data_IF_518730572134
#
_entry.id   IF_518730572134
#
_cell.length_a   1.000
_cell.length_b   1.000
_cell.length_c   1.000
_cell.angle_alpha   90.00
_cell.angle_beta   90.00
_cell.angle_gamma   90.00
#
_symmetry.space_group_name_H-M   'P 1'
#
loop_
_entity.id
_entity.type
_entity.pdbx_description
1 polymer ?
#
# COMPACT_ATOMS: atom_id res chain seq x y z
N UNK A 1 -63.51 6.83 -44.68
CA UNK A 1 -62.17 7.22 -45.21
C UNK A 1 -60.87 7.42 -44.12
N UNK A 2 -61.32 6.40 -43.08
CA UNK A 2 -60.35 5.63 -42.88
C UNK A 2 -59.04 4.94 -44.03
N UNK A 3 -57.83 5.84 -44.22
CA UNK A 3 -56.60 5.09 -45.17
C UNK A 3 -55.38 5.63 -44.51
N UNK A 4 -55.47 6.79 -43.69
CA UNK A 4 -53.75 7.42 -43.97
C UNK A 4 -52.93 7.57 -42.36
N UNK A 5 -53.56 6.76 -41.77
CA UNK A 5 -53.24 6.79 -40.05
C UNK A 5 -51.88 5.58 -40.04
N UNK A 6 -51.43 4.81 -41.09
CA UNK A 6 -50.52 3.93 -40.96
C UNK A 6 -49.09 4.35 -41.28
N UNK A 7 -48.42 5.14 -42.23
CA UNK A 7 -47.22 5.11 -42.39
C UNK A 7 -46.26 5.77 -41.30
N UNK A 8 -47.26 6.99 -40.50
CA UNK A 8 -46.46 7.51 -39.52
C UNK A 8 -46.25 7.01 -38.00
N UNK A 9 -46.18 5.74 -37.96
CA UNK A 9 -45.85 4.86 -36.82
C UNK A 9 -44.65 3.76 -37.09
N UNK A 10 -44.51 3.89 -38.59
CA UNK A 10 -43.56 2.87 -38.87
C UNK A 10 -41.74 3.75 -39.02
N UNK A 11 -41.75 5.08 -38.73
CA UNK A 11 -40.92 6.28 -39.19
C UNK A 11 -40.20 6.63 -37.48
N UNK A 12 -41.43 6.73 -36.64
CA UNK A 12 -41.03 7.09 -35.07
C UNK A 12 -39.72 5.51 -34.74
N UNK A 13 -40.02 4.83 -34.95
CA UNK A 13 -39.47 3.42 -34.88
C UNK A 13 -37.71 2.98 -35.30
N UNK A 14 -37.63 3.73 -36.39
CA UNK A 14 -36.30 3.89 -36.75
C UNK A 14 -35.38 4.42 -36.11
N UNK A 15 -35.53 5.68 -35.47
CA UNK A 15 -35.22 6.90 -35.34
C UNK A 15 -34.69 6.52 -33.84
N UNK A 16 -35.04 5.77 -32.72
CA UNK A 16 -34.52 4.96 -31.62
C UNK A 16 -33.51 4.14 -31.42
N UNK A 17 -33.15 3.55 -33.24
CA UNK A 17 -31.89 3.13 -33.03
C UNK A 17 -30.58 3.33 -33.17
N UNK A 18 -30.65 4.78 -33.27
CA UNK A 18 -29.82 5.87 -33.45
C UNK A 18 -29.22 6.07 -32.41
N UNK A 19 -29.87 6.66 -31.58
CA UNK A 19 -29.66 6.98 -30.27
C UNK A 19 -28.84 6.18 -29.20
N UNK A 20 -29.45 4.82 -29.56
CA UNK A 20 -28.17 3.65 -28.79
C UNK A 20 -26.60 3.95 -29.24
N UNK A 21 -26.57 4.40 -30.74
CA UNK A 21 -25.16 4.31 -30.93
C UNK A 21 -24.33 5.66 -30.62
N UNK A 22 -24.75 6.45 -30.18
CA UNK A 22 -24.58 8.03 -29.90
C UNK A 22 -23.44 8.19 -28.72
N UNK A 23 -23.84 6.91 -27.92
CA UNK A 23 -22.55 6.72 -26.44
C UNK A 23 -21.42 6.16 -26.38
N UNK A 24 -21.40 5.45 -27.65
CA UNK A 24 -20.24 4.09 -27.67
C UNK A 24 -19.04 4.66 -27.82
N UNK A 25 -18.79 5.90 -29.11
CA UNK A 25 -17.30 6.25 -29.26
C UNK A 25 -16.78 7.22 -27.94
N UNK A 26 -17.64 7.73 -27.23
CA UNK A 26 -17.20 8.48 -26.18
C UNK A 26 -16.84 7.68 -25.08
N UNK A 27 -17.66 6.87 -24.99
CA UNK A 27 -16.79 5.69 -23.53
C UNK A 27 -15.88 5.05 -24.14
N UNK A 28 -15.87 4.26 -25.16
CA UNK A 28 -14.51 4.07 -26.22
C UNK A 28 -13.16 4.82 -25.66
N UNK A 29 -13.32 6.11 -26.40
CA UNK A 29 -12.47 6.91 -25.76
C UNK A 29 -12.24 7.36 -24.52
N UNK A 30 -13.03 7.57 -23.70
CA UNK A 30 -13.04 7.61 -21.96
C UNK A 30 -12.17 6.39 -21.66
N UNK A 31 -12.49 5.14 -21.69
CA UNK A 31 -11.50 3.92 -21.40
C UNK A 31 -10.32 3.94 -22.03
N UNK A 32 -10.12 4.00 -22.73
CA UNK A 32 -8.88 4.12 -23.70
C UNK A 32 -7.90 5.36 -23.10
N UNK A 33 -8.43 6.97 -22.75
CA UNK A 33 -7.75 7.52 -22.07
C UNK A 33 -7.35 7.11 -20.65
N UNK A 34 -7.88 6.27 -20.18
CA UNK A 34 -7.73 5.69 -18.81
C UNK A 34 -7.30 4.69 -18.77
N UNK A 35 -7.29 3.63 -19.15
CA UNK A 35 -6.45 2.65 -19.93
C UNK A 35 -4.66 3.18 -19.78
N UNK A 36 -4.29 4.11 -20.81
CA UNK A 36 -3.34 4.71 -21.28
C UNK A 36 -3.04 5.69 -19.76
N UNK A 37 -3.13 6.56 -19.00
CA UNK A 37 -3.31 7.01 -17.59
C UNK A 37 -3.11 6.31 -16.84
N UNK A 38 -3.97 5.18 -16.43
CA UNK A 38 -3.31 4.36 -15.31
C UNK A 38 -2.25 3.70 -15.80
N UNK A 39 -1.96 3.11 -16.41
CA UNK A 39 -0.30 2.46 -17.22
C UNK A 39 0.97 3.46 -16.80
N UNK A 40 0.31 4.96 -17.39
CA UNK A 40 1.81 5.56 -17.09
C UNK A 40 1.64 5.65 -15.46
N UNK A 41 0.66 5.74 -14.95
CA UNK A 41 1.13 5.94 -13.43
C UNK A 41 1.42 4.58 -12.53
N UNK A 42 1.59 3.35 -13.07
CA UNK A 42 1.16 2.44 -12.18
C UNK A 42 2.66 1.84 -11.82
N UNK A 43 3.29 2.12 -12.63
CA UNK A 43 5.13 1.64 -12.51
C UNK A 43 5.19 1.66 -10.70
N UNK A 44 5.47 3.80 -10.72
CA UNK A 44 6.13 3.61 -9.37
C UNK A 44 4.84 3.77 -8.54
N UNK A 45 3.62 3.63 -8.78
CA UNK A 45 2.10 3.52 -7.81
C UNK A 45 2.36 2.42 -7.11
N UNK A 46 2.38 1.83 -7.99
CA UNK A 46 2.69 -0.05 -6.85
C UNK A 46 3.37 -0.40 -6.49
N UNK A 47 4.60 0.44 -6.40
CA UNK A 47 5.93 0.39 -5.16
C UNK A 47 4.89 0.51 -4.14
N UNK A 48 4.71 1.26 -3.85
CA UNK A 48 4.11 2.55 -2.52
C UNK A 48 2.63 2.85 -2.36
N UNK A 49 1.69 2.33 -2.96
CA UNK A 49 0.17 2.51 -3.51
C UNK A 49 -0.71 1.61 -3.99
N UNK A 50 -0.23 0.33 -3.76
CA UNK A 50 -0.56 -0.85 -4.72
C UNK A 50 -2.37 -0.97 -4.38
N UNK A 51 -3.20 -0.74 -3.29
CA UNK A 51 -4.39 -0.43 -3.41
C UNK A 51 -4.37 0.53 -3.98
N UNK A 52 -4.59 1.59 -4.11
CA UNK A 52 -4.73 2.90 -4.94
C UNK A 52 -5.08 2.77 -6.36
N UNK A 53 -3.85 1.45 -6.78
CA UNK A 53 -3.63 0.91 -8.05
C UNK A 53 -4.90 0.08 -8.62
N UNK A 54 -5.11 -1.02 -7.76
CA UNK A 54 -5.73 -1.80 -7.89
C UNK A 54 -7.05 -1.29 -8.22
N UNK A 55 -7.70 -0.29 -7.02
CA UNK A 55 -8.89 0.50 -7.38
C UNK A 55 -9.42 1.26 -8.48
N UNK A 56 -8.00 1.77 -9.08
CA UNK A 56 -8.55 2.28 -10.28
C UNK A 56 -8.40 1.10 -11.47
N UNK A 57 -7.93 0.02 -11.48
CA UNK A 57 -7.87 -1.26 -12.46
C UNK A 57 -9.44 -1.63 -12.09
N UNK A 58 -9.85 -1.70 -11.00
CA UNK A 58 -11.17 -2.23 -11.25
C UNK A 58 -12.31 -1.36 -11.66
N UNK A 59 -12.04 -0.32 -10.97
CA UNK A 59 -12.69 1.15 -12.26
C UNK A 59 -12.38 0.60 -13.41
N UNK A 60 -11.97 0.44 -13.90
CA UNK A 60 -11.66 0.67 -15.39
C UNK A 60 -12.02 -1.15 -16.11
N UNK A 61 -11.94 -2.25 -15.30
CA UNK A 61 -12.32 -3.32 -15.60
C UNK A 61 -14.39 -3.01 -15.21
N UNK A 62 -14.60 -2.91 -14.71
CA UNK A 62 -15.88 -2.19 -14.49
C UNK A 62 -16.43 -1.59 -15.77
N UNK A 63 -15.74 -0.57 -16.13
CA UNK A 63 -16.27 0.66 -17.24
C UNK A 63 -16.17 -0.30 -18.71
N UNK A 64 -15.33 -1.10 -18.65
CA UNK A 64 -15.04 -2.13 -19.84
C UNK A 64 -16.18 -3.44 -19.86
N UNK A 65 -16.35 -3.96 -18.90
CA UNK A 65 -17.45 -4.59 -18.76
C UNK A 65 -18.95 -4.09 -19.01
N UNK A 66 -18.98 -3.23 -18.94
CA UNK A 66 -20.48 -2.07 -18.99
C UNK A 66 -20.26 -1.64 -20.70
N UNK A 67 -19.20 -1.24 -20.83
CA UNK A 67 -19.18 -1.49 -22.07
C UNK A 67 -19.54 -2.77 -23.53
N UNK A 68 -18.92 -3.96 -22.84
CA UNK A 68 -19.48 -4.89 -23.07
C UNK A 68 -20.75 -5.43 -23.31
N UNK A 69 -21.46 -5.18 -22.04
CA UNK A 69 -23.01 -4.60 -22.31
C UNK A 69 -23.67 -4.07 -22.65
N UNK A 70 -23.14 -3.04 -23.36
CA UNK A 70 -23.79 -2.03 -24.34
C UNK A 70 -23.95 -0.92 -23.10
N UNK A 71 -23.91 -0.93 -22.01
CA UNK A 71 -24.47 0.17 -21.45
C UNK A 71 -23.15 1.36 -21.18
N UNK A 72 -23.05 2.31 -22.21
CA UNK A 72 -22.80 3.22 -22.82
C UNK A 72 -22.49 4.49 -21.84
N UNK A 73 -23.66 4.65 -20.73
CA UNK A 73 -23.97 5.76 -20.07
C UNK A 73 -22.76 5.11 -18.87
N UNK A 74 -23.12 4.27 -17.95
CA UNK A 74 -22.33 3.17 -17.30
C UNK A 74 -20.77 3.53 -17.41
N UNK A 75 -20.28 3.08 -18.54
CA UNK A 75 -19.17 3.02 -19.32
C UNK A 75 -18.55 4.08 -19.33
N UNK A 76 -19.22 4.93 -19.89
CA UNK A 76 -18.16 6.45 -19.94
C UNK A 76 -18.41 7.06 -18.47
N UNK A 77 -19.70 6.49 -17.60
CA UNK A 77 -19.27 7.55 -16.36
C UNK A 77 -18.25 6.44 -15.38
N UNK A 78 -18.06 5.83 -15.16
CA UNK A 78 -16.50 4.74 -14.67
C UNK A 78 -15.55 4.82 -15.53
N UNK A 79 -15.69 5.59 -16.20
CA UNK A 79 -14.13 5.62 -17.26
C UNK A 79 -13.64 6.83 -17.52
N UNK A 80 -15.07 8.27 -17.66
CA UNK A 80 -14.09 9.72 -17.35
C UNK A 80 -13.16 10.01 -16.67
N UNK A 81 -13.43 9.87 -15.21
CA UNK A 81 -12.77 10.54 -14.12
C UNK A 81 -11.39 10.00 -14.08
N UNK A 82 -11.34 8.53 -14.24
CA UNK A 82 -9.82 7.65 -14.52
C UNK A 82 -8.38 8.36 -14.58
N UNK A 83 -8.52 9.07 -15.85
CA UNK A 83 -7.23 9.79 -15.98
C UNK A 83 -7.17 10.84 -15.08
N UNK A 84 -7.73 11.57 -14.36
CA UNK A 84 -7.68 12.48 -13.67
C UNK A 84 -7.06 12.00 -12.01
N UNK A 85 -8.21 10.89 -11.88
CA UNK A 85 -7.12 9.70 -10.57
C UNK A 85 -5.93 9.18 -10.85
N UNK A 86 -5.60 8.74 -11.97
CA UNK A 86 -4.53 8.39 -12.19
C UNK A 86 -3.16 9.35 -11.98
N UNK A 87 -3.57 10.68 -12.92
CA UNK A 87 -3.26 12.01 -12.21
C UNK A 87 -2.74 11.71 -11.10
N UNK A 88 -3.39 11.78 -9.85
CA UNK A 88 -3.50 11.90 -8.56
C UNK A 88 -2.43 10.54 -7.79
N UNK A 89 -2.84 9.71 -8.69
CA UNK A 89 -1.90 8.81 -7.92
C UNK A 89 -0.51 8.47 -8.26
N UNK A 90 0.02 9.68 -9.26
CA UNK A 90 1.68 9.61 -9.28
C UNK A 90 1.83 10.57 -7.90
N UNK A 91 1.23 11.73 -8.03
CA UNK A 91 1.39 12.57 -6.52
C UNK A 91 1.44 11.79 -5.60
N UNK A 92 0.54 10.57 -5.08
CA UNK A 92 0.04 10.12 -3.98
C UNK A 92 1.21 9.15 -3.94
N UNK A 93 1.92 8.13 -4.83
CA UNK A 93 2.45 7.53 -4.67
C UNK A 93 4.25 8.29 -4.39
N UNK A 94 4.85 9.68 -5.07
CA UNK A 94 5.43 10.23 -4.80
C UNK A 94 5.78 11.05 -2.78
N UNK A 95 4.21 11.70 -2.55
CA UNK A 95 4.52 11.76 -0.98
C UNK A 95 4.28 10.47 -0.05
N UNK A 96 4.12 9.21 -0.65
CA UNK A 96 4.10 7.97 0.16
C UNK A 96 5.41 7.73 0.26
N UNK A 97 6.55 7.70 -0.56
CA UNK A 97 7.88 7.29 -0.97
C UNK A 97 8.59 8.11 -0.02
N UNK A 98 8.11 9.51 -0.14
CA UNK A 98 8.98 10.69 1.51
C UNK A 98 8.44 10.72 2.62
N UNK A 99 7.13 10.31 3.02
CA UNK A 99 6.83 9.41 4.42
C UNK A 99 7.65 8.03 4.56
N UNK A 100 7.55 6.96 3.69
CA UNK A 100 8.16 6.30 3.94
C UNK A 100 9.45 6.19 4.61
N UNK A 101 10.24 7.22 3.23
CA UNK A 101 11.49 7.85 3.92
C UNK A 101 11.71 8.44 5.27
N UNK A 102 10.88 9.21 5.26
CA UNK A 102 10.77 10.11 6.71
C UNK A 102 11.11 9.16 7.84
N UNK A 103 9.84 8.61 7.81
CA UNK A 103 9.61 7.20 9.02
C UNK A 103 10.67 5.97 8.75
N UNK A 104 11.65 6.08 7.79
CA UNK A 104 12.53 5.16 8.00
C UNK A 104 14.12 6.16 8.45
N UNK A 105 14.24 7.38 8.17
CA UNK A 105 15.25 8.05 8.92
C UNK A 105 14.61 8.11 10.35
N UNK A 106 13.86 8.30 11.12
CA UNK A 106 13.38 8.05 12.10
C UNK A 106 13.95 7.00 12.82
N UNK A 107 13.39 5.83 12.44
CA UNK A 107 13.40 4.35 13.10
C UNK A 107 14.59 3.99 13.14
N UNK A 108 15.75 4.53 12.01
CA UNK A 108 17.27 4.19 12.02
C UNK A 108 17.78 5.24 13.03
N UNK A 109 17.30 6.09 13.28
CA UNK A 109 17.97 6.43 14.31
C UNK A 109 18.27 5.91 15.58
N UNK A 110 16.85 5.79 15.79
CA UNK A 110 16.69 4.86 17.14
C UNK A 110 16.92 3.61 17.02
N UNK A 111 16.49 2.82 16.78
CA UNK A 111 16.02 1.16 16.66
C UNK A 111 17.82 0.52 16.49
N UNK A 112 19.19 0.86 16.38
CA UNK A 112 20.37 -0.03 16.41
C UNK A 112 20.90 0.29 18.00
N UNK A 113 20.40 1.89 18.23
CA UNK A 113 20.63 2.29 19.62
C UNK A 113 20.23 1.06 20.81
N UNK A 114 18.96 0.76 20.53
CA UNK A 114 18.51 -0.12 21.26
C UNK A 114 18.25 -1.55 21.17
N UNK A 115 18.93 -1.81 20.08
CA UNK A 115 19.39 -2.90 20.00
C UNK A 115 20.61 -3.80 20.90
N UNK A 116 21.72 -2.64 20.44
CA UNK A 116 22.90 -2.49 21.24
C UNK A 116 23.02 -2.44 22.81
N UNK A 117 21.45 -1.73 23.46
CA UNK A 117 21.65 -1.33 24.55
C UNK A 117 20.97 -2.80 25.15
N UNK A 118 19.90 -3.65 24.58
CA UNK A 118 20.03 -5.13 24.67
C UNK A 118 21.06 -5.77 25.01
N UNK A 119 22.08 -5.85 23.63
CA UNK A 119 23.37 -6.42 23.87
C UNK A 119 23.55 -6.66 24.95
N UNK A 120 24.02 -5.11 25.30
CA UNK A 120 24.83 -5.02 26.06
C UNK A 120 24.05 -5.21 27.49
N UNK A 121 23.12 -5.02 27.82
CA UNK A 121 22.55 -5.48 29.56
C UNK A 121 22.95 -7.35 28.89
N UNK A 122 22.03 -8.21 27.76
CA UNK A 122 22.41 -9.18 28.12
C UNK A 122 23.90 -9.63 28.64
N UNK A 123 24.84 -9.39 27.89
CA UNK A 123 26.62 -9.54 28.17
C UNK A 123 26.81 -8.78 29.71
N UNK A 124 26.44 -7.92 30.33
CA UNK A 124 26.31 -7.78 31.74
C UNK A 124 25.20 -8.59 32.81
N UNK A 125 24.25 -8.71 32.65
CA UNK A 125 23.35 -10.14 33.14
C UNK A 125 24.16 -11.28 33.06
N UNK A 126 24.79 -11.82 31.41
CA UNK A 126 25.47 -12.97 31.44
C UNK A 126 26.54 -13.39 31.97
N UNK A 127 27.06 -12.42 32.74
CA UNK A 127 28.46 -12.51 33.21
C UNK A 127 27.87 -12.07 35.82
N UNK A 128 26.62 -12.04 35.37
CA UNK A 128 26.57 -11.42 36.75
C UNK A 128 25.95 -13.06 37.62
N UNK A 129 26.78 -13.10 39.11
CA UNK A 129 26.39 -13.94 39.90
C UNK A 129 24.61 -13.82 40.39
N UNK A 130 23.83 -13.08 40.16
CA UNK A 130 22.78 -12.91 40.48
C UNK A 130 21.91 -12.25 39.42
N UNK A 131 20.58 -12.33 38.93
CA UNK A 131 20.08 -11.88 38.61
C UNK A 131 19.01 -11.02 38.79
N UNK A 132 18.46 -10.02 38.42
CA UNK A 132 17.35 -9.53 38.93
C UNK A 132 15.75 -9.74 38.97
N UNK A 133 15.48 -9.60 40.34
CA UNK A 133 13.94 -10.82 40.97
C UNK A 133 13.39 -11.12 39.91
N UNK A 134 12.92 -10.29 38.96
CA UNK A 134 11.64 -10.63 37.81
C UNK A 134 12.32 -11.46 36.95
N UNK A 135 14.10 -11.54 36.30
CA UNK A 135 14.73 -12.05 35.26
C UNK A 135 15.19 -13.43 35.86
N UNK A 136 14.64 -14.77 35.29
CA UNK A 136 15.44 -16.11 35.55
C UNK A 136 16.39 -16.17 34.01
N UNK A 137 16.82 -17.48 34.62
CA UNK A 137 18.28 -17.64 32.86
C UNK A 137 17.02 -17.99 32.22
N UNK A 138 16.23 -18.64 31.63
CA UNK A 138 15.60 -19.38 30.94
C UNK A 138 15.02 -17.96 29.80
N UNK A 139 14.40 -16.73 30.61
CA UNK A 139 14.54 -15.88 29.73
C UNK A 139 15.22 -14.74 29.53
N UNK A 140 16.51 -14.74 30.37
CA UNK A 140 17.85 -14.12 29.74
C UNK A 140 18.63 -15.23 28.52
N UNK A 141 18.09 -16.28 28.14
CA UNK A 141 18.98 -17.00 27.25
C UNK A 141 17.94 -16.78 26.08
N UNK A 142 16.96 -16.87 26.27
CA UNK A 142 15.65 -16.81 25.19
C UNK A 142 16.44 -15.00 24.79
N UNK A 143 16.45 -14.24 25.63
CA UNK A 143 16.61 -12.85 25.10
C UNK A 143 17.47 -12.94 24.34
N UNK A 144 18.67 -13.67 24.71
CA UNK A 144 20.30 -13.84 24.11
C UNK A 144 20.07 -14.68 22.54
N UNK A 145 19.31 -15.62 22.96
CA UNK A 145 18.89 -16.29 21.02
C UNK A 145 17.98 -15.61 20.45
N UNK A 146 17.46 -14.54 20.61
CA UNK A 146 16.76 -14.19 19.85
C UNK A 146 17.84 -12.69 19.23
N UNK A 147 18.53 -12.37 19.94
CA UNK A 147 19.56 -11.18 19.32
C UNK A 147 19.92 -11.20 18.06
N UNK A 148 20.39 -12.38 17.53
CA UNK A 148 20.73 -12.64 15.69
C UNK A 148 19.93 -12.45 15.33
N UNK A 149 18.34 -13.04 15.49
CA UNK A 149 17.66 -12.33 14.74
C UNK A 149 17.22 -11.34 14.80
N UNK A 150 16.90 -10.32 15.80
CA UNK A 150 16.94 -8.95 15.33
C UNK A 150 17.86 -8.31 14.74
N UNK A 151 19.12 -8.66 14.72
CA UNK A 151 20.57 -8.10 13.87
C UNK A 151 19.88 -8.45 12.36
N UNK A 152 19.88 -9.91 12.13
CA UNK A 152 19.54 -10.29 10.61
C UNK A 152 18.53 -9.39 10.31
N UNK A 153 16.98 -9.53 11.01
CA UNK A 153 15.99 -8.12 10.41
C UNK A 153 16.70 -6.69 9.97
N UNK A 154 17.43 -6.49 11.09
CA UNK A 154 18.03 -5.12 11.07
C UNK A 154 18.61 -4.97 9.86
N UNK A 155 19.84 -5.87 9.16
CA UNK A 155 20.35 -5.85 7.88
C UNK A 155 19.49 -5.96 6.52
N UNK A 156 18.28 -6.40 6.93
CA UNK A 156 17.57 -7.23 5.68
C UNK A 156 16.51 -5.82 5.60
N UNK A 157 16.14 -4.69 6.06
CA UNK A 157 15.43 -4.04 6.53
C UNK A 157 16.48 -2.69 5.65
N UNK A 158 17.81 -3.01 6.47
CA UNK A 158 18.35 -1.65 5.40
C UNK A 158 18.94 -2.18 3.65
N UNK A 159 18.84 -3.38 3.91
CA UNK A 159 19.10 -3.85 2.47
C UNK A 159 17.61 -3.72 1.39
N UNK A 160 16.39 -4.12 1.98
CA UNK A 160 15.26 -3.89 1.65
C UNK A 160 15.26 -1.95 1.23
N UNK A 161 15.44 -0.93 2.34
CA UNK A 161 15.68 0.14 1.94
C UNK A 161 16.32 0.79 0.87
N UNK A 162 17.51 -0.02 1.02
CA UNK A 162 18.70 0.71 -0.22
C UNK A 162 18.37 0.20 -1.50
N UNK A 163 17.52 -0.92 -1.55
CA UNK A 163 16.87 -1.38 -2.67
C UNK A 163 15.74 -1.01 -3.48
N UNK A 164 15.07 0.35 -2.57
CA UNK A 164 14.35 1.26 -2.81
C UNK A 164 12.74 0.52 -2.37
N UNK A 165 13.03 -0.49 -1.72
CA UNK A 165 11.89 -1.30 -0.79
C UNK A 165 11.19 -0.73 0.32
N UNK A 166 11.17 0.06 -0.14
CA UNK A 166 10.38 0.73 1.37
C UNK A 166 9.52 0.40 2.22
N UNK A 167 8.37 -0.08 1.83
CA UNK A 167 7.48 -0.66 2.20
C UNK A 167 7.82 -1.76 3.33
N UNK A 168 8.36 -2.60 2.86
CA UNK A 168 8.98 -3.76 3.39
C UNK A 168 10.32 -3.22 4.52
N UNK A 169 11.24 -1.95 3.97
CA UNK A 169 11.94 -1.28 5.34
C UNK A 169 11.88 -1.30 6.51
N UNK A 170 10.15 -0.20 6.33
CA UNK A 170 9.69 -0.01 7.26
C UNK A 170 8.35 -0.94 8.26
N UNK A 171 8.29 -1.97 7.33
CA UNK A 171 7.19 -3.08 7.59
C UNK A 171 8.54 -3.82 9.42
N UNK A 172 9.84 -4.71 8.59
CA UNK A 172 10.82 -4.70 9.47
C UNK A 172 11.15 -3.82 10.46
N UNK A 173 11.56 -2.56 10.23
CA UNK A 173 11.51 -1.84 11.15
C UNK A 173 10.68 -1.86 11.97
N UNK A 174 9.50 -1.62 12.34
CA UNK A 174 8.46 -1.99 13.32
C UNK A 174 8.50 -3.12 14.20
N UNK A 175 8.95 -4.57 13.08
CA UNK A 175 8.82 -5.74 14.08
C UNK A 175 10.02 -5.53 14.84
N UNK A 176 11.08 -5.06 14.30
CA UNK A 176 12.70 -5.17 14.86
C UNK A 176 11.85 -4.15 16.24
N UNK A 177 11.86 -3.11 16.08
CA UNK A 177 11.29 -2.08 17.15
C UNK A 177 10.12 -2.59 18.68
N UNK A 178 8.95 -3.76 17.90
CA UNK A 178 8.27 -4.42 18.85
C UNK A 178 8.98 -5.35 19.21
N UNK A 179 10.03 -6.27 18.73
CA UNK A 179 10.90 -7.38 19.56
C UNK A 179 11.86 -6.28 20.74
N UNK A 180 12.52 -5.82 19.91
CA UNK A 180 13.15 -5.00 21.12
C UNK A 180 12.39 -3.98 22.17
N UNK A 181 11.50 -3.56 22.62
CA UNK A 181 10.66 -3.71 23.59
C UNK A 181 10.34 -4.01 24.08
N UNK A 182 9.80 -5.50 24.08
CA UNK A 182 9.24 -7.08 24.33
C UNK A 182 11.21 -7.34 25.15
N UNK A 183 12.39 -7.17 24.14
CA UNK A 183 13.38 -8.04 24.81
C UNK A 183 13.86 -6.49 26.14
N UNK A 184 13.32 -5.91 25.72
CA UNK A 184 13.85 -4.64 26.86
C UNK A 184 13.06 -4.55 28.12
N UNK A 185 11.80 -4.83 28.08
CA UNK A 185 10.89 -5.30 29.32
C UNK A 185 11.33 -6.58 29.94
N UNK A 186 12.04 -8.09 29.02
CA UNK A 186 11.96 -8.63 29.73
C UNK A 186 13.26 -8.98 30.41
N UNK A 187 14.28 -8.07 30.34
CA UNK A 187 15.17 -7.79 30.64
C UNK A 187 15.59 -6.63 32.11
N UNK A 188 14.54 -6.09 32.09
CA UNK A 188 14.02 -4.99 33.16
C UNK A 188 14.46 -3.63 32.91
N UNK A 189 14.90 -3.87 31.49
CA UNK A 189 15.49 -2.37 31.35
C UNK A 189 13.89 -1.22 31.00
N UNK A 190 14.34 0.32 31.03
CA UNK A 190 13.71 1.13 31.05
C UNK A 190 13.64 1.17 29.13
N UNK A 191 12.03 0.87 28.61
CA UNK A 191 11.70 1.37 27.24
C UNK A 191 11.33 2.55 27.63
N UNK A 192 12.21 3.26 26.16
CA UNK A 192 12.14 4.63 25.44
C UNK A 192 10.99 5.32 25.23
N UNK A 193 10.67 6.03 25.70
CA UNK A 193 8.83 6.82 25.60
C UNK A 193 8.23 7.02 24.43
N UNK A 194 9.21 7.00 23.37
CA UNK A 194 8.69 7.20 21.75
C UNK A 194 9.03 5.80 21.42
N UNK A 195 9.40 4.88 21.94
CA UNK A 195 9.19 3.34 21.42
C UNK A 195 8.09 2.75 22.13
N UNK A 196 6.98 3.40 22.65
CA UNK A 196 6.11 2.75 23.58
C UNK A 196 4.79 2.93 22.68
N UNK A 197 5.01 3.43 21.72
CA UNK A 197 3.55 3.83 20.34
C UNK A 197 3.82 3.31 19.31
#
# INVERSE_FOLDING_TARGET
MKKWLKPMVLMVLVLFVAACASGKKPAEEAIKAAEAAINAAKGEAMKYIPDQVKTLEDGLTAAKEALAKKDYKAALSGAKDLPGKANDLAAAAATRKEELTQAWKEMSGGLPRMVEAIKSRVDILSQSKKLPANLDKAKLDGVKAGLPEVTQMWDDAQKAFSGGNLADAISKAKTIKDKAVEMMTTLGMQVPAGAKS
#
